data_IF_988551784526
#
_entry.id   IF_988551784526
#
_cell.length_a   1.000
_cell.length_b   1.000
_cell.length_c   1.000
_cell.angle_alpha   90.00
_cell.angle_beta   90.00
_cell.angle_gamma   90.00
#
_symmetry.space_group_name_H-M   'P 1'
#
loop_
_entity.id
_entity.type
_entity.pdbx_description
1 polymer ?
#
# COMPACT_ATOMS: atom_id res chain seq x y z
N UNK A 1 -13.48 11.41 -16.83
CA UNK A 1 -13.24 12.69 -15.92
C UNK A 1 -12.67 13.62 -16.64
N UNK A 2 -12.38 14.72 -15.83
CA UNK A 2 -11.76 15.63 -16.35
C UNK A 2 -10.37 16.48 -15.09
N UNK A 3 -9.36 16.64 -15.61
CA UNK A 3 -8.31 17.66 -15.18
C UNK A 3 -9.14 18.71 -15.01
N UNK A 4 -9.43 19.19 -12.89
CA UNK A 4 -9.11 20.67 -12.95
C UNK A 4 -8.41 21.28 -12.47
N UNK A 5 -7.00 20.91 -11.79
CA UNK A 5 -5.99 21.39 -11.14
C UNK A 5 -4.98 20.34 -11.69
N UNK A 6 -3.64 20.99 -11.63
CA UNK A 6 -2.18 20.46 -11.19
C UNK A 6 -1.24 21.49 -10.83
N UNK A 7 -0.55 20.89 -10.06
CA UNK A 7 0.00 21.36 -8.91
C UNK A 7 1.24 21.15 -8.88
N UNK A 8 2.48 21.87 -9.72
CA UNK A 8 3.54 21.48 -9.87
C UNK A 8 4.91 21.68 -7.88
N UNK A 9 6.06 20.97 -8.56
CA UNK A 9 6.86 20.89 -7.40
C UNK A 9 6.24 20.33 -6.13
N UNK A 10 5.76 18.96 -6.18
CA UNK A 10 5.53 18.34 -5.08
C UNK A 10 6.01 16.92 -5.02
N UNK A 11 6.34 16.99 -3.95
CA UNK A 11 7.26 15.63 -3.56
C UNK A 11 6.55 14.60 -3.40
N UNK A 12 5.50 14.66 -2.52
CA UNK A 12 4.30 13.61 -1.87
C UNK A 12 3.48 14.77 -1.48
N UNK A 13 2.04 13.68 -0.81
CA UNK A 13 0.79 14.51 -0.57
C UNK A 13 0.20 13.55 -0.06
N UNK A 14 -1.30 13.92 1.12
CA UNK A 14 -1.78 13.24 1.38
C UNK A 14 -3.11 13.55 1.37
N UNK A 15 -4.26 12.96 1.48
CA UNK A 15 -5.35 13.57 1.61
C UNK A 15 -5.70 12.97 2.95
N UNK A 16 -5.97 13.77 4.10
CA UNK A 16 -7.18 13.97 5.39
C UNK A 16 -8.25 14.62 5.51
N UNK A 17 -9.03 13.92 5.76
CA UNK A 17 -10.29 14.53 5.92
C UNK A 17 -10.65 15.17 4.89
N UNK A 18 -10.76 14.42 3.81
CA UNK A 18 -10.99 14.94 2.48
C UNK A 18 -10.00 16.33 2.27
N UNK A 19 -9.41 16.58 2.84
CA UNK A 19 -8.60 17.97 2.55
C UNK A 19 -7.02 17.25 1.91
N UNK A 20 -6.62 18.54 1.01
CA UNK A 20 -5.12 18.18 0.58
C UNK A 20 -3.93 18.32 1.10
N UNK A 21 -2.80 17.81 1.50
CA UNK A 21 -1.97 18.27 2.04
C UNK A 21 -0.25 17.83 1.29
N UNK A 22 0.09 18.68 1.13
CA UNK A 22 1.52 18.02 0.01
C UNK A 22 3.08 18.84 0.58
N UNK A 23 3.85 18.30 -0.17
CA UNK A 23 5.53 18.61 0.47
C UNK A 23 5.85 19.25 -0.98
N UNK A 24 6.89 20.22 -0.71
CA UNK A 24 7.88 21.00 -1.66
C UNK A 24 9.15 20.51 -1.37
N UNK A 25 9.27 19.31 -0.74
CA UNK A 25 10.77 19.66 0.09
C UNK A 25 11.01 19.63 1.06
N UNK A 26 10.74 21.42 1.29
CA UNK A 26 11.19 21.58 2.45
C UNK A 26 9.78 22.21 3.32
N UNK A 27 8.84 22.33 2.88
CA UNK A 27 7.46 22.73 3.33
C UNK A 27 6.53 22.17 3.31
N UNK A 28 5.47 21.84 4.14
CA UNK A 28 4.47 21.36 3.76
C UNK A 28 3.22 22.25 4.07
N UNK A 29 2.46 22.22 2.90
CA UNK A 29 1.25 23.26 2.46
C UNK A 29 -0.03 22.51 2.81
N UNK A 30 -0.67 23.21 3.39
CA UNK A 30 -2.45 22.51 3.22
C UNK A 30 -3.53 23.03 2.30
N UNK A 31 -4.40 22.66 2.14
CA UNK A 31 -5.40 22.83 1.02
C UNK A 31 -5.99 24.49 0.71
N UNK A 32 -5.51 24.95 2.05
CA UNK A 32 -5.96 26.45 1.59
C UNK A 32 -4.30 27.65 0.81
N UNK A 33 -3.39 26.73 0.50
CA UNK A 33 -2.27 27.05 0.46
C UNK A 33 -1.55 27.83 1.64
N UNK A 34 -2.01 27.58 2.55
CA UNK A 34 -1.01 28.17 3.67
C UNK A 34 0.19 27.11 4.11
N UNK A 35 1.65 27.38 4.54
CA UNK A 35 2.38 26.49 4.95
C UNK A 35 2.10 26.41 6.44
N UNK A 36 2.16 25.16 6.83
CA UNK A 36 2.03 24.31 8.16
C UNK A 36 3.52 24.18 8.52
N UNK A 37 4.15 24.12 7.99
CA UNK A 37 5.49 23.89 8.15
C UNK A 37 6.61 23.99 7.30
N UNK A 38 7.85 25.29 7.83
CA UNK A 38 9.35 25.11 6.71
C UNK A 38 10.52 24.55 7.85
N UNK A 39 10.78 23.73 7.00
CA UNK A 39 12.03 23.09 7.34
C UNK A 39 12.84 23.46 7.08
N UNK A 40 14.35 23.57 7.52
CA UNK A 40 15.68 23.91 6.83
C UNK A 40 16.54 23.09 6.41
N UNK A 41 15.84 21.73 6.39
CA UNK A 41 16.00 20.43 5.83
C UNK A 41 15.24 19.86 4.80
N UNK A 42 16.04 19.20 3.96
CA UNK A 42 14.73 18.36 3.21
C UNK A 42 13.74 17.29 4.17
N UNK A 43 12.65 17.31 3.79
CA UNK A 43 11.52 16.58 3.81
C UNK A 43 11.72 15.23 3.67
N UNK A 44 11.52 14.22 3.85
CA UNK A 44 10.69 12.92 3.01
C UNK A 44 9.50 13.01 3.15
N UNK A 45 8.65 11.49 3.64
CA UNK A 45 7.74 11.18 3.12
C UNK A 45 7.07 12.39 4.46
N UNK A 46 5.64 12.95 3.77
CA UNK A 46 4.24 13.22 4.73
C UNK A 46 3.41 11.75 5.17
N UNK A 47 3.46 11.85 5.88
CA UNK A 47 3.20 10.68 7.60
C UNK A 47 1.78 11.73 8.05
N UNK A 48 0.27 10.86 8.05
CA UNK A 48 -0.58 10.96 8.86
C UNK A 48 -1.11 9.57 9.89
N UNK A 49 -1.15 9.68 10.71
CA UNK A 49 -1.98 8.86 11.68
C UNK A 49 -2.86 9.69 12.82
N UNK A 50 -3.63 9.83 12.89
CA UNK A 50 -4.62 10.68 14.18
C UNK A 50 -4.23 10.64 15.46
N UNK A 51 -3.50 11.48 15.92
CA UNK A 51 -4.09 12.79 15.72
C UNK A 51 -3.08 13.90 15.01
N UNK A 52 -1.94 13.16 15.01
CA UNK A 52 -0.46 13.67 13.91
C UNK A 52 -0.06 13.85 12.90
N UNK A 53 0.35 14.76 12.16
CA UNK A 53 1.17 14.96 11.23
C UNK A 53 2.59 14.39 11.15
N UNK A 54 3.49 13.53 10.88
CA UNK A 54 4.75 13.28 11.33
C UNK A 54 5.27 13.15 9.84
N UNK A 55 6.65 14.18 9.91
CA UNK A 55 7.45 14.28 8.47
C UNK A 55 9.30 13.88 9.25
N UNK A 56 9.88 12.48 8.37
CA UNK A 56 10.93 13.00 8.67
C UNK A 56 11.67 13.72 8.02
N UNK A 57 13.05 13.96 8.37
CA UNK A 57 14.18 14.36 7.41
C UNK A 57 14.96 13.30 6.91
N UNK A 58 15.97 14.32 6.22
CA UNK A 58 17.19 12.65 5.23
C UNK A 58 18.08 12.66 6.19
N UNK A 59 18.02 13.28 7.38
CA UNK A 59 18.98 12.83 9.07
C UNK A 59 18.11 11.74 9.60
N UNK A 60 17.15 11.62 9.57
CA UNK A 60 16.19 10.60 10.61
C UNK A 60 15.89 11.38 11.98
N UNK A 61 15.78 12.75 11.85
CA UNK A 61 14.93 13.59 12.93
C UNK A 61 13.76 13.30 12.20
N UNK A 62 12.90 13.55 12.82
CA UNK A 62 10.82 13.41 12.72
C UNK A 62 10.58 15.08 13.22
N UNK A 63 9.57 16.11 12.46
CA UNK A 63 8.82 16.95 12.61
C UNK A 63 7.29 16.16 13.35
N UNK A 64 6.92 16.54 14.29
CA UNK A 64 5.44 16.15 14.57
C UNK A 64 4.85 16.98 14.52
N UNK A 65 3.92 17.48 14.02
CA UNK A 65 3.05 18.53 13.69
C UNK A 65 1.79 17.99 14.70
N UNK A 66 1.30 19.04 15.63
CA UNK A 66 0.45 19.09 16.09
C UNK A 66 -0.77 20.35 16.20
N UNK A 67 -2.11 20.33 16.55
CA UNK A 67 -2.99 20.83 16.01
C UNK A 67 -2.61 22.21 16.35
N UNK A 68 -1.20 22.82 17.37
CA UNK A 68 -1.25 23.89 17.54
C UNK A 68 0.39 24.32 17.54
N UNK A 69 1.09 23.39 17.35
CA UNK A 69 2.36 23.02 17.49
C UNK A 69 3.43 22.37 17.14
N UNK A 70 4.64 22.76 16.44
CA UNK A 70 5.35 21.67 15.84
C UNK A 70 7.11 21.23 16.72
N UNK A 71 6.62 19.94 16.77
CA UNK A 71 7.66 19.69 17.51
C UNK A 71 8.61 18.94 16.88
N UNK A 72 10.22 19.37 16.46
CA UNK A 72 11.07 18.63 16.35
C UNK A 72 11.85 17.14 16.97
N UNK A 73 11.96 16.44 16.72
CA UNK A 73 12.17 15.22 17.79
C UNK A 73 13.41 14.85 16.83
N UNK A 74 14.96 15.13 17.78
CA UNK A 74 16.47 14.77 16.92
C UNK A 74 16.41 13.50 17.07
N UNK A 75 16.89 12.60 16.21
CA UNK A 75 17.42 11.33 16.31
C UNK A 75 16.32 10.48 16.53
N UNK A 76 14.85 10.73 16.42
CA UNK A 76 13.54 10.01 16.33
C UNK A 76 13.13 9.72 15.12
N UNK A 77 12.88 8.48 14.35
CA UNK A 77 12.45 8.35 13.18
C UNK A 77 10.62 7.67 13.81
N UNK A 78 9.42 8.24 13.90
CA UNK A 78 8.36 7.55 14.24
C UNK A 78 7.86 6.69 12.81
N UNK A 79 7.55 5.38 13.35
CA UNK A 79 7.45 3.90 13.03
C UNK A 79 5.53 4.22 13.23
N UNK A 80 5.22 4.82 14.46
CA UNK A 80 3.61 4.44 14.16
C UNK A 80 3.21 5.27 15.38
N UNK A 81 1.39 6.06 15.46
CA UNK A 81 0.90 6.20 16.38
C UNK A 81 0.05 5.91 17.13
N UNK A 82 0.23 5.54 18.08
CA UNK A 82 -0.11 3.98 19.18
C UNK A 82 -1.45 4.74 19.95
N UNK A 83 -1.10 6.13 20.69
CA UNK A 83 -2.04 7.07 20.71
C UNK A 83 -1.59 8.62 21.18
N UNK A 84 -2.48 9.33 21.59
CA UNK A 84 -2.55 10.62 21.64
C UNK A 84 -0.99 10.92 22.60
N UNK A 85 -0.51 10.38 23.31
CA UNK A 85 0.97 10.11 23.85
C UNK A 85 2.00 9.59 23.83
N UNK A 86 1.43 8.38 22.83
CA UNK A 86 2.46 7.33 22.94
C UNK A 86 2.68 7.12 21.24
N UNK A 87 4.12 7.56 21.15
CA UNK A 87 4.27 6.89 19.95
C UNK A 87 5.51 5.57 18.88
N UNK A 88 5.35 4.89 18.46
CA UNK A 88 6.15 3.83 17.96
C UNK A 88 7.26 4.84 17.38
N UNK A 89 8.75 4.45 17.48
CA UNK A 89 9.81 5.22 17.23
C UNK A 89 10.64 4.21 17.29
N UNK A 90 11.66 4.89 16.21
CA UNK A 90 13.14 4.00 15.61
C UNK A 90 14.22 4.81 16.60
N UNK A 91 14.72 4.43 17.54
CA UNK A 91 15.77 5.31 18.01
C UNK A 91 17.29 4.39 18.50
N UNK A 92 18.27 4.94 18.09
CA UNK A 92 19.73 3.85 18.29
C UNK A 92 19.61 2.47 17.98
N UNK A 93 18.88 2.05 16.61
CA UNK A 93 18.70 1.25 15.94
C UNK A 93 18.00 0.51 16.46
N UNK A 94 17.39 0.44 17.32
CA UNK A 94 16.29 -0.01 18.13
C UNK A 94 14.61 0.42 18.14
N UNK A 95 13.74 -0.09 18.58
CA UNK A 95 12.54 -0.08 18.05
C UNK A 95 12.17 0.80 20.06
N UNK A 96 11.28 1.47 19.97
CA UNK A 96 11.09 2.06 21.46
C UNK A 96 9.59 2.60 21.25
N UNK A 97 8.66 2.64 22.52
CA UNK A 97 7.58 3.54 22.67
C UNK A 97 8.23 4.61 23.11
N UNK A 98 7.60 5.87 22.34
CA UNK A 98 8.12 7.53 22.95
C UNK A 98 6.88 7.93 23.53
N UNK A 99 6.65 8.22 24.90
CA UNK A 99 5.78 9.22 25.58
C UNK A 99 6.42 10.48 25.64
N UNK A 100 5.15 11.22 24.76
CA UNK A 100 5.62 12.77 24.25
C UNK A 100 5.03 13.34 24.83
N UNK A 101 4.67 13.28 26.60
CA UNK A 101 4.22 14.17 27.91
C UNK A 101 5.14 13.93 28.49
N UNK A 102 5.75 12.85 28.98
CA UNK A 102 6.85 12.68 29.95
C UNK A 102 8.05 13.13 29.23
N UNK A 103 8.41 13.04 27.76
CA UNK A 103 9.50 12.79 27.12
C UNK A 103 10.24 11.68 27.96
N UNK A 104 9.88 10.30 27.58
CA UNK A 104 10.30 9.61 28.25
C UNK A 104 10.66 8.18 26.84
N UNK A 105 11.78 7.33 26.54
CA UNK A 105 11.99 6.21 26.35
C UNK A 105 11.57 4.51 26.46
N UNK A 106 10.94 4.30 26.13
CA UNK A 106 10.52 2.64 26.74
C UNK A 106 11.30 1.79 25.36
N UNK A 107 11.91 1.02 25.49
CA UNK A 107 12.99 0.30 24.77
C UNK A 107 12.13 -0.95 24.49
N UNK A 108 11.25 -1.51 23.32
CA UNK A 108 10.67 -2.86 23.76
C UNK A 108 11.08 -3.94 22.98
N UNK A 109 12.06 -3.56 21.71
CA UNK A 109 13.06 -4.44 20.76
C UNK A 109 13.96 -4.26 20.43
N UNK A 110 15.32 -4.72 20.54
CA UNK A 110 16.55 -4.10 20.28
C UNK A 110 16.88 -4.68 19.12
N UNK A 111 16.20 -4.10 18.16
CA UNK A 111 16.30 -4.09 16.96
C UNK A 111 14.90 -2.76 15.84
N UNK A 112 15.36 -2.76 14.89
CA UNK A 112 14.27 -1.52 14.21
C UNK A 112 13.18 -2.58 13.28
N UNK A 113 12.10 -2.41 13.12
CA UNK A 113 10.91 -2.67 12.85
C UNK A 113 10.33 -1.76 11.83
N UNK A 114 10.73 -2.48 10.43
CA UNK A 114 10.26 -1.79 8.80
C UNK A 114 9.28 -2.22 8.28
N UNK A 115 8.49 -3.49 8.36
CA UNK A 115 7.13 -3.72 8.13
C UNK A 115 6.70 -4.66 9.14
N UNK A 116 5.56 -3.98 9.24
CA UNK A 116 4.52 -4.16 10.82
C UNK A 116 2.85 -4.16 10.01
N UNK A 117 2.06 -4.82 10.66
CA UNK A 117 0.56 -4.58 10.71
C UNK A 117 0.15 -4.32 12.35
N UNK A 118 -0.52 -3.19 12.48
CA UNK A 118 -0.96 -2.73 13.72
C UNK A 118 -2.54 -3.63 13.83
N UNK A 119 -3.09 -3.99 14.92
CA UNK A 119 -4.20 -4.67 15.24
C UNK A 119 -4.50 -4.80 16.64
N UNK A 120 -5.12 -3.76 17.35
CA UNK A 120 -5.76 -3.65 18.36
C UNK A 120 -4.32 -3.81 19.69
N UNK A 121 -3.52 -2.98 19.06
CA UNK A 121 -2.43 -2.95 20.45
C UNK A 121 -1.37 -3.89 19.95
N UNK A 122 -1.56 -5.14 19.44
CA UNK A 122 -0.69 -5.90 18.77
C UNK A 122 0.23 -6.10 17.28
N UNK A 123 1.23 -5.56 17.33
CA UNK A 123 1.95 -5.95 16.15
C UNK A 123 2.69 -7.20 15.90
N UNK A 124 1.84 -7.19 14.33
CA UNK A 124 2.57 -8.85 13.64
C UNK A 124 3.75 -7.96 12.84
N UNK A 125 4.95 -8.52 12.54
CA UNK A 125 5.95 -7.90 11.95
C UNK A 125 7.17 -9.19 11.26
N UNK A 126 7.75 -8.82 10.19
CA UNK A 126 8.71 -10.01 9.64
C UNK A 126 9.98 -9.61 10.31
N UNK A 127 10.70 -10.49 10.98
CA UNK A 127 11.95 -10.65 11.36
C UNK A 127 12.59 -11.83 10.98
N UNK A 128 13.69 -11.21 10.18
CA UNK A 128 14.00 -12.49 9.07
C UNK A 128 13.26 -13.38 8.82
N UNK A 129 13.54 -14.68 8.88
CA UNK A 129 12.56 -15.99 8.09
C UNK A 129 11.02 -16.03 8.75
N UNK A 130 10.86 -15.24 10.28
CA UNK A 130 9.85 -15.66 10.77
C UNK A 130 8.69 -14.64 10.66
N UNK A 131 7.32 -14.68 10.99
CA UNK A 131 6.54 -13.87 11.65
C UNK A 131 6.27 -13.94 12.60
N UNK A 132 6.03 -12.59 13.26
CA UNK A 132 6.28 -12.62 15.02
C UNK A 132 4.81 -11.59 15.43
N UNK A 133 4.34 -11.87 16.65
CA UNK A 133 2.79 -10.99 17.01
C UNK A 133 3.51 -10.63 18.17
N UNK A 134 3.80 -9.60 18.55
CA UNK A 134 4.13 -8.77 19.54
C UNK A 134 2.79 -7.94 20.27
N UNK A 135 2.76 -8.02 21.81
CA UNK A 135 2.29 -6.42 22.10
C UNK A 135 2.92 -5.33 22.35
N UNK A 136 2.95 -4.45 21.70
CA UNK A 136 3.99 -3.24 21.58
C UNK A 136 4.08 -2.46 23.03
N UNK A 137 3.22 -1.97 23.46
CA UNK A 137 3.36 -1.06 24.87
C UNK A 137 4.29 -2.22 25.73
N UNK A 138 4.57 -3.37 26.01
CA UNK A 138 5.27 -4.25 27.03
C UNK A 138 6.31 -4.83 26.43
N UNK A 139 6.23 -4.88 25.20
CA UNK A 139 7.13 -5.54 24.53
C UNK A 139 7.09 -7.23 24.30
N UNK A 140 6.41 -7.52 24.69
CA UNK A 140 5.65 -9.13 25.41
C UNK A 140 5.30 -9.90 23.84
N UNK A 141 6.07 -10.51 23.77
CA UNK A 141 6.11 -11.63 22.99
C UNK A 141 4.76 -12.54 22.61
N UNK A 142 4.30 -12.00 21.79
CA UNK A 142 2.98 -13.37 21.82
C UNK A 142 3.13 -14.57 21.13
N UNK A 143 3.49 -14.93 20.06
CA UNK A 143 4.03 -16.13 19.27
C UNK A 143 5.32 -15.79 17.87
N UNK A 144 5.44 -16.53 17.40
CA UNK A 144 6.34 -16.81 16.15
C UNK A 144 5.79 -18.04 15.57
N UNK A 145 5.99 -17.72 14.03
CA UNK A 145 5.69 -18.30 13.34
C UNK A 145 6.73 -18.95 12.14
N UNK A 146 7.60 -19.99 12.44
CA UNK A 146 8.68 -19.96 11.02
C UNK A 146 8.66 -20.46 9.35
N UNK A 147 8.53 -19.51 8.62
CA UNK A 147 8.63 -20.05 7.73
C UNK A 147 8.90 -21.15 6.84
N UNK A 148 10.57 -21.94 7.33
CA UNK A 148 11.20 -22.72 7.57
C UNK A 148 9.64 -24.33 7.53
N UNK A 149 8.84 -24.26 8.13
CA UNK A 149 7.61 -24.74 8.53
C UNK A 149 6.81 -25.24 6.82
N UNK A 150 7.02 -24.49 6.04
CA UNK A 150 6.19 -24.48 4.62
C UNK A 150 6.86 -25.10 3.51
N UNK A 151 8.42 -25.71 4.33
CA UNK A 151 9.12 -26.31 3.46
C UNK A 151 10.44 -25.14 2.18
N UNK A 152 10.38 -25.65 1.26
CA UNK A 152 10.85 -24.86 0.35
C UNK A 152 9.97 -24.83 -0.89
N UNK A 153 10.52 -23.58 -1.74
CA UNK A 153 9.54 -23.30 -3.05
C UNK A 153 10.84 -23.66 -4.20
N UNK A 154 10.34 -24.30 -5.27
CA UNK A 154 11.29 -24.02 -6.51
C UNK A 154 11.09 -22.64 -7.05
N UNK A 155 11.92 -22.13 -7.47
CA UNK A 155 11.70 -20.90 -8.60
C UNK A 155 11.27 -21.17 -9.61
N UNK A 156 10.11 -20.67 -10.31
CA UNK A 156 9.84 -21.17 -12.13
C UNK A 156 10.67 -20.67 -12.64
N UNK A 157 11.42 -19.58 -13.07
CA UNK A 157 12.32 -19.27 -13.80
C UNK A 157 13.59 -19.92 -13.73
N UNK A 158 14.16 -20.04 -12.50
CA UNK A 158 16.13 -20.46 -12.59
C UNK A 158 15.92 -21.70 -11.62
N UNK A 159 15.10 -22.86 -11.76
CA UNK A 159 15.06 -23.79 -10.82
C UNK A 159 15.33 -23.98 -9.64
N UNK A 160 15.82 -22.77 -9.32
CA UNK A 160 16.63 -22.62 -7.92
C UNK A 160 15.86 -22.93 -6.73
N UNK A 161 16.05 -23.87 -5.92
CA UNK A 161 15.54 -23.66 -4.63
C UNK A 161 15.64 -23.09 -3.04
N UNK A 162 14.15 -22.26 -3.12
CA UNK A 162 14.61 -21.25 -2.00
C UNK A 162 13.64 -21.34 -0.90
N UNK A 163 14.15 -20.49 -0.26
CA UNK A 163 12.92 -20.12 1.43
C UNK A 163 12.07 -20.11 1.00
N UNK A 164 10.83 -19.57 1.85
CA UNK A 164 10.13 -18.82 2.09
C UNK A 164 9.98 -17.76 2.33
N UNK A 165 9.43 -16.29 1.91
CA UNK A 165 9.90 -15.22 1.92
C UNK A 165 8.65 -13.99 2.19
N UNK A 166 8.29 -13.15 3.84
CA UNK A 166 7.54 -12.32 3.62
C UNK A 166 7.61 -11.36 2.61
N UNK A 167 6.61 -11.24 1.50
CA UNK A 167 6.89 -9.85 0.50
C UNK A 167 5.97 -8.96 1.14
N UNK A 168 4.61 -9.34 1.94
CA UNK A 168 3.48 -8.15 2.38
C UNK A 168 3.23 -8.95 3.39
N UNK A 169 2.47 -8.00 3.99
CA UNK A 169 1.70 -8.48 5.44
C UNK A 169 -0.05 -7.72 5.13
N UNK A 170 -0.78 -8.29 4.35
CA UNK A 170 -1.87 -7.82 3.89
C UNK A 170 -3.11 -7.47 4.54
N UNK A 171 -3.01 -7.79 5.84
CA UNK A 171 -4.31 -7.41 6.42
C UNK A 171 -5.00 -8.58 7.36
N UNK A 172 -5.85 -8.28 8.42
CA UNK A 172 -6.33 -9.26 9.18
C UNK A 172 -7.75 -8.93 8.92
N UNK A 173 -8.16 -10.44 8.91
CA UNK A 173 -9.80 -10.82 8.60
C UNK A 173 -10.22 -11.75 9.03
N UNK A 174 -11.47 -12.11 10.02
CA UNK A 174 -11.91 -12.89 10.95
C UNK A 174 -10.74 -13.40 11.73
N UNK A 175 -10.33 -12.89 12.59
CA UNK A 175 -8.72 -13.61 13.56
C UNK A 175 -7.63 -14.11 12.48
N UNK A 176 -7.62 -13.31 11.29
CA UNK A 176 -7.08 -14.24 10.31
C UNK A 176 -5.52 -12.98 9.76
N UNK A 177 -4.56 -13.19 9.59
CA UNK A 177 -3.47 -12.73 9.97
C UNK A 177 -3.25 -13.06 8.15
N UNK A 178 -3.57 -11.96 7.09
CA UNK A 178 -3.39 -12.31 5.50
C UNK A 178 -1.80 -12.38 5.13
N UNK A 179 -1.33 -13.00 4.92
CA UNK A 179 0.72 -12.85 4.56
C UNK A 179 1.08 -13.24 2.70
N UNK A 180 0.92 -12.11 1.76
CA UNK A 180 1.39 -12.81 0.65
C UNK A 180 3.32 -12.92 0.96
N UNK A 181 3.35 -14.00 -0.07
CA UNK A 181 4.74 -14.75 -0.34
C UNK A 181 5.60 -14.66 -1.22
N UNK A 182 6.87 -14.45 -1.53
CA UNK A 182 7.61 -14.64 -2.52
C UNK A 182 7.42 -15.88 -3.73
N UNK A 183 6.87 -16.84 -3.25
CA UNK A 183 6.54 -18.03 -3.92
C UNK A 183 5.10 -17.85 -4.70
N UNK A 184 4.56 -16.51 -4.54
CA UNK A 184 3.35 -16.41 -5.21
C UNK A 184 2.33 -16.84 -4.63
N UNK A 185 2.32 -17.22 -3.41
CA UNK A 185 0.75 -18.05 -2.86
C UNK A 185 0.61 -16.88 -1.39
N UNK A 186 -0.53 -17.39 -0.85
CA UNK A 186 -0.61 -16.50 0.70
C UNK A 186 -0.74 -17.49 1.77
N UNK A 187 -0.64 -17.38 3.23
CA UNK A 187 -0.94 -18.10 4.01
C UNK A 187 -2.28 -16.93 5.09
N UNK A 188 -2.68 -17.83 5.81
CA UNK A 188 -3.72 -16.91 6.67
C UNK A 188 -2.57 -17.75 8.07
N UNK A 189 -3.01 -17.01 9.17
CA UNK A 189 -2.19 -16.93 9.96
C UNK A 189 -3.48 -16.80 11.30
N UNK A 190 -3.39 -17.57 12.04
CA UNK A 190 -4.33 -16.58 13.56
C UNK A 190 -3.62 -16.58 14.50
N UNK A 191 -4.47 -15.06 14.80
CA UNK A 191 -3.71 -13.87 14.98
C UNK A 191 -3.25 -14.24 16.44
N UNK A 192 -4.02 -15.21 17.31
CA UNK A 192 -3.78 -15.60 18.59
C UNK A 192 -2.92 -16.38 18.84
N UNK A 193 -2.47 -17.27 17.91
CA UNK A 193 -1.65 -18.38 18.38
C UNK A 193 -0.28 -18.45 17.67
N UNK A 194 -0.72 -17.80 16.42
CA UNK A 194 0.41 -18.26 15.26
C UNK A 194 0.28 -19.38 14.42
N UNK A 195 -0.87 -19.98 14.69
CA UNK A 195 -1.04 -21.34 13.85
C UNK A 195 -1.19 -21.15 12.23
N UNK A 196 -0.46 -21.71 11.52
CA UNK A 196 -0.95 -21.78 10.28
C UNK A 196 -2.43 -22.39 9.64
N UNK A 197 -3.52 -21.49 9.60
CA UNK A 197 -4.93 -22.33 9.35
C UNK A 197 -4.92 -22.33 8.00
N UNK A 198 -4.58 -21.14 6.78
CA UNK A 198 -4.97 -21.60 5.25
C UNK A 198 -3.54 -21.22 4.71
N UNK A 199 -3.47 -22.03 3.62
CA UNK A 199 -2.21 -22.48 2.23
C UNK A 199 -2.80 -21.92 1.25
N UNK A 200 -2.76 -20.85 0.49
CA UNK A 200 -3.45 -20.83 -1.48
C UNK A 200 -2.36 -20.86 -2.03
N UNK A 201 -1.84 -21.58 -2.70
CA UNK A 201 -0.81 -21.74 -3.36
C UNK A 201 -1.39 -21.42 -5.17
N UNK A 202 -2.37 -21.83 -5.31
CA UNK A 202 -2.82 -21.42 -6.94
C UNK A 202 -4.00 -20.56 -7.03
N UNK A 203 -4.82 -20.23 -8.24
CA UNK A 203 -6.06 -20.25 -8.21
C UNK A 203 -7.27 -21.30 -7.75
N UNK A 204 -8.66 -20.93 -7.84
CA UNK A 204 -9.44 -22.37 -7.97
C UNK A 204 -10.05 -22.41 -9.21
N UNK A 205 -10.14 -21.09 -9.50
CA UNK A 205 -10.94 -20.66 -10.92
C UNK A 205 -10.55 -19.87 -11.98
N UNK A 206 -10.66 -19.76 -13.15
CA UNK A 206 -10.10 -18.77 -14.10
C UNK A 206 -11.35 -18.71 -14.66
N UNK A 207 -11.16 -17.31 -15.02
CA UNK A 207 -12.71 -16.83 -15.48
C UNK A 207 -12.63 -15.58 -17.04
N UNK A 208 -12.95 -15.43 -17.91
CA UNK A 208 -12.54 -14.85 -19.04
C UNK A 208 -11.44 -14.94 -20.02
N UNK A 209 -11.37 -14.74 -21.33
CA UNK A 209 -11.35 -16.09 -22.51
C UNK A 209 -9.51 -15.78 -22.66
N UNK A 210 -9.00 -14.94 -22.35
CA UNK A 210 -7.19 -14.25 -22.75
C UNK A 210 -6.53 -13.76 -21.68
N UNK A 211 -5.92 -14.70 -20.69
CA UNK A 211 -5.19 -14.36 -20.10
C UNK A 211 -3.34 -14.71 -20.91
N UNK A 212 -2.83 -13.94 -21.12
CA UNK A 212 -1.79 -13.89 -21.90
C UNK A 212 -1.12 -15.39 -21.58
N UNK A 213 -0.44 -16.17 -22.66
CA UNK A 213 0.18 -17.36 -22.63
C UNK A 213 1.45 -17.73 -21.40
N UNK A 214 2.24 -16.25 -21.07
CA UNK A 214 2.46 -15.75 -20.17
C UNK A 214 2.55 -16.27 -19.04
N UNK A 215 1.09 -15.83 -18.60
CA UNK A 215 0.00 -16.52 -17.34
C UNK A 215 -0.09 -17.72 -17.24
N UNK A 216 -0.89 -18.31 -17.94
CA UNK A 216 -1.58 -19.56 -17.80
C UNK A 216 -0.50 -21.17 -18.01
N UNK A 217 0.91 -20.62 -17.92
CA UNK A 217 1.69 -21.72 -17.78
C UNK A 217 2.38 -21.49 -15.97
N UNK A 218 1.65 -20.69 -15.92
CA UNK A 218 2.33 -19.96 -14.40
C UNK A 218 1.45 -20.26 -13.06
N UNK A 219 1.34 -21.35 -12.32
CA UNK A 219 0.94 -21.62 -11.06
C UNK A 219 1.18 -21.03 -9.97
N UNK A 220 0.14 -20.46 -9.21
CA UNK A 220 0.38 -19.05 -8.22
C UNK A 220 0.33 -17.72 -8.65
N UNK A 221 0.03 -16.87 -8.00
CA UNK A 221 -0.48 -15.42 -8.04
C UNK A 221 0.93 -14.62 -8.49
N UNK A 222 0.75 -13.50 -9.01
CA UNK A 222 1.53 -12.95 -9.70
C UNK A 222 1.58 -11.47 -8.39
N UNK A 223 2.91 -11.00 -9.16
CA UNK A 223 3.53 -10.03 -7.87
C UNK A 223 2.38 -8.82 -8.34
N UNK A 224 2.05 -8.75 -7.19
CA UNK A 224 0.83 -7.60 -7.41
C UNK A 224 1.05 -6.68 -5.92
N UNK A 225 0.29 -5.45 -5.92
CA UNK A 225 -0.34 -5.03 -4.09
C UNK A 225 -1.67 -5.31 -4.15
N UNK A 226 -1.41 -6.59 -3.26
CA UNK A 226 -3.05 -6.89 -2.80
C UNK A 226 -3.47 -6.14 -1.84
N UNK A 227 -4.75 -5.87 -1.68
CA UNK A 227 -5.19 -4.96 -0.98
C UNK A 227 -6.79 -6.19 0.01
N UNK A 228 -6.76 -5.96 1.34
CA UNK A 228 -8.13 -6.26 2.07
C UNK A 228 -8.87 -5.14 1.91
N UNK A 229 -9.88 -5.83 1.57
CA UNK A 229 -11.32 -5.31 2.08
C UNK A 229 -11.88 -5.97 3.27
N UNK A 230 -11.82 -4.81 4.26
CA UNK A 230 -12.69 -5.58 5.64
C UNK A 230 -13.77 -5.84 5.50
N UNK A 231 -15.13 -5.00 4.61
CA UNK A 231 -16.22 -4.62 4.75
C UNK A 231 -16.78 -5.95 3.83
N UNK A 232 -15.73 -6.45 2.91
CA UNK A 232 -16.94 -7.71 2.01
C UNK A 232 -15.85 -8.74 2.52
N UNK A 233 -15.01 -8.87 3.02
CA UNK A 233 -13.50 -9.94 3.60
C UNK A 233 -13.72 -10.53 2.24
N UNK A 234 -12.58 -9.70 1.38
CA UNK A 234 -11.80 -9.97 0.40
C UNK A 234 -10.71 -9.75 -0.43
N UNK A 235 -9.82 -10.36 -0.67
CA UNK A 235 -8.17 -10.20 -1.34
C UNK A 235 -8.58 -9.55 -2.63
N UNK A 236 -8.35 -8.55 -3.32
CA UNK A 236 -7.99 -8.20 -4.52
C UNK A 236 -6.81 -7.84 -4.94
N UNK A 237 -6.27 -8.23 -6.23
CA UNK A 237 -5.17 -7.84 -6.95
C UNK A 237 -5.38 -7.44 -8.75
N UNK A 238 -4.82 -6.34 -8.66
CA UNK A 238 -4.80 -6.06 -10.43
C UNK A 238 -3.15 -6.41 -10.85
N UNK A 239 -2.78 -7.23 -11.85
CA UNK A 239 -1.62 -6.95 -12.70
C UNK A 239 -1.63 -6.68 -14.35
N UNK A 240 -0.77 -6.96 -15.21
CA UNK A 240 -0.96 -6.58 -16.50
C UNK A 240 -2.19 -6.55 -17.20
N UNK A 241 -2.88 -7.94 -17.14
CA UNK A 241 -4.27 -8.13 -17.97
C UNK A 241 -5.12 -8.90 -16.93
N UNK A 242 -4.78 -9.49 -15.71
CA UNK A 242 -5.10 -10.04 -14.62
C UNK A 242 -6.11 -9.76 -13.19
N UNK A 243 -7.34 -9.91 -13.02
CA UNK A 243 -7.77 -9.04 -12.16
C UNK A 243 -7.47 -10.25 -10.76
N UNK A 244 -7.12 -10.49 -9.36
CA UNK A 244 -7.50 -11.50 -9.01
C UNK A 244 -8.36 -10.81 -7.85
N UNK A 245 -9.43 -12.22 -7.20
CA UNK A 245 -9.99 -11.97 -6.40
C UNK A 245 -10.00 -12.99 -5.36
N UNK A 246 -9.89 -12.89 -3.82
CA UNK A 246 -10.18 -14.08 -3.33
C UNK A 246 -10.83 -13.96 -1.82
N UNK A 247 -12.00 -14.40 -2.17
CA UNK A 247 -13.11 -14.18 -0.81
C UNK A 247 -12.50 -15.73 0.32
N UNK A 248 -12.27 -14.58 1.09
CA UNK A 248 -12.15 -14.88 2.81
C UNK A 248 -13.13 -15.60 3.68
N UNK A 249 -14.45 -15.25 3.03
CA UNK A 249 -15.91 -15.94 3.50
C UNK A 249 -16.12 -17.25 3.58
N UNK A 250 -15.96 -17.61 2.41
CA UNK A 250 -15.74 -19.01 1.88
C UNK A 250 -14.45 -20.05 2.79
N UNK A 251 -14.97 -21.35 2.94
CA UNK A 251 -14.51 -22.78 3.73
C UNK A 251 -13.88 -23.43 3.12
N UNK A 252 -12.49 -23.36 2.41
CA UNK A 252 -11.63 -22.62 2.63
C UNK A 252 -11.88 -21.12 1.25
N UNK A 253 -10.98 -20.70 1.74
CA UNK A 253 -10.98 -19.33 0.71
C UNK A 253 -11.05 -19.37 -0.13
N UNK A 254 -11.74 -19.01 -1.38
CA UNK A 254 -11.64 -18.94 -2.21
C UNK A 254 -11.36 -17.75 -3.53
N UNK A 255 -9.86 -18.64 -4.79
CA UNK A 255 -9.41 -17.74 -5.46
C UNK A 255 -9.88 -17.75 -6.66
N UNK A 256 -10.33 -16.69 -7.37
CA UNK A 256 -10.73 -16.47 -9.23
C UNK A 256 -9.90 -15.64 -9.61
N UNK A 257 -9.54 -15.60 -10.72
CA UNK A 257 -8.86 -15.37 -11.87
C UNK A 257 -9.86 -14.78 -12.80
N UNK A 258 -9.91 -12.96 -13.34
CA UNK A 258 -10.60 -12.69 -14.53
C UNK A 258 -9.67 -12.24 -15.60
N UNK A 259 -9.87 -12.33 -16.47
CA UNK A 259 -8.81 -12.10 -17.84
C UNK A 259 -9.42 -10.60 -17.99
N UNK A 260 -8.42 -9.75 -18.22
CA UNK A 260 -9.05 -8.49 -18.36
C UNK A 260 -8.48 -8.03 -19.65
N UNK A 261 -7.43 -9.07 -20.54
CA UNK A 261 -7.23 -8.35 -21.96
C UNK A 261 -8.25 -7.93 -22.75
N UNK A 262 -9.42 -8.41 -22.83
CA UNK A 262 -10.56 -7.66 -23.77
C UNK A 262 -11.10 -6.26 -23.55
N UNK A 263 -10.61 -5.91 -22.27
CA UNK A 263 -11.24 -4.41 -21.45
C UNK A 263 -9.81 -3.83 -21.78
N UNK A 264 -8.88 -4.40 -21.89
CA UNK A 264 -7.73 -3.17 -22.11
C UNK A 264 -7.44 -2.79 -23.41
N UNK A 265 -7.78 -3.84 -24.48
CA UNK A 265 -7.79 -3.63 -25.72
C UNK A 265 -9.29 -2.39 -26.64
N UNK A 266 -10.16 -2.67 -25.61
CA UNK A 266 -10.99 -1.44 -25.61
C UNK A 266 -10.77 0.02 -25.66
N UNK A 267 -9.44 0.50 -25.42
CA UNK A 267 -8.79 1.56 -25.04
C UNK A 267 -7.35 1.37 -25.64
N UNK A 268 -7.50 0.48 -26.94
CA UNK A 268 -6.19 0.50 -27.01
C UNK A 268 -4.91 0.30 -26.29
N UNK A 269 -5.03 -0.07 -25.34
CA UNK A 269 -4.19 -0.29 -24.09
C UNK A 269 -3.53 -1.62 -24.41
N UNK A 270 -1.81 -2.21 -24.52
CA UNK A 270 -0.87 -2.94 -24.88
C UNK A 270 -0.61 -3.79 -23.43
N UNK A 271 -1.02 -5.21 -23.30
CA UNK A 271 -0.70 -5.84 -22.61
C UNK A 271 0.74 -5.85 -21.85
N UNK A 272 1.61 -5.12 -22.18
CA UNK A 272 2.84 -4.64 -21.02
C UNK A 272 2.75 -3.91 -20.30
N UNK A 273 1.96 -3.06 -19.75
CA UNK A 273 1.75 -2.10 -19.10
C UNK A 273 1.26 -2.46 -17.78
N UNK A 274 2.21 -2.40 -17.17
CA UNK A 274 1.99 -2.72 -15.28
C UNK A 274 1.01 -2.01 -14.73
N UNK A 275 -0.28 -2.43 -14.25
CA UNK A 275 -0.65 -1.60 -13.56
C UNK A 275 -0.37 -1.83 -11.78
N UNK A 276 0.75 -0.85 -11.32
CA UNK A 276 1.41 -0.85 -10.05
C UNK A 276 1.15 -0.45 -9.22
N UNK A 277 0.07 0.89 -9.10
CA UNK A 277 -0.43 1.26 -8.16
C UNK A 277 -2.00 1.75 -7.90
N UNK A 278 -2.80 0.94 -7.29
CA UNK A 278 -3.91 1.05 -7.65
C UNK A 278 -4.91 1.24 -5.77
N UNK A 279 -5.57 1.82 -6.00
CA UNK A 279 -6.71 2.48 -4.60
C UNK A 279 -8.43 2.04 -4.77
N UNK A 280 -8.98 1.61 -4.44
CA UNK A 280 -10.50 0.69 -3.81
C UNK A 280 -11.00 1.97 -3.45
N UNK A 281 -12.07 2.55 -3.88
CA UNK A 281 -13.33 3.70 -3.65
C UNK A 281 -14.50 3.68 -3.98
N UNK A 282 -15.62 3.17 -3.45
CA UNK A 282 -17.41 2.93 -3.76
C UNK A 282 -17.31 1.49 -5.20
N UNK A 283 -16.61 0.41 -4.95
CA UNK A 283 -16.76 -0.93 -5.80
C UNK A 283 -15.65 -0.24 -6.93
N UNK A 284 -15.12 0.79 -6.66
CA UNK A 284 -14.20 1.07 -8.15
C UNK A 284 -12.45 1.49 -7.93
N UNK A 285 -11.80 0.27 -8.94
CA UNK A 285 -10.45 0.39 -8.61
C UNK A 285 -9.64 0.94 -9.45
N UNK A 286 -9.39 2.26 -9.11
CA UNK A 286 -8.85 2.95 -10.15
C UNK A 286 -6.46 2.57 -9.57
N UNK A 287 -6.23 2.62 -10.93
CA UNK A 287 -4.95 2.11 -11.47
C UNK A 287 -3.97 2.80 -12.40
N UNK A 288 -3.00 2.82 -11.96
CA UNK A 288 -1.62 3.52 -13.06
C UNK A 288 -1.07 2.75 -13.79
N UNK A 289 -1.28 3.16 -15.12
CA UNK A 289 -0.89 2.13 -16.94
C UNK A 289 0.59 3.46 -16.46
N UNK A 290 1.69 2.43 -15.87
CA UNK A 290 2.95 3.17 -15.68
C UNK A 290 3.55 3.45 -16.94
N UNK A 291 3.71 2.54 -18.02
CA UNK A 291 4.40 2.95 -18.99
C UNK A 291 3.72 3.82 -20.31
N UNK A 292 2.40 4.06 -20.06
CA UNK A 292 1.62 4.87 -20.68
C UNK A 292 1.17 6.52 -19.90
N UNK A 293 1.69 6.51 -18.90
CA UNK A 293 1.51 7.55 -17.86
C UNK A 293 -0.48 7.94 -18.29
N UNK A 294 -0.94 6.73 -17.87
CA UNK A 294 -2.50 7.02 -18.09
C UNK A 294 -2.94 6.47 -16.48
N UNK A 295 -4.27 6.73 -16.19
CA UNK A 295 -5.03 5.50 -15.16
C UNK A 295 -6.13 5.46 -15.86
N UNK A 296 -6.56 4.10 -15.05
CA UNK A 296 -7.60 3.75 -15.70
C UNK A 296 -8.59 3.45 -14.30
N UNK A 297 -9.92 2.83 -14.42
CA UNK A 297 -10.77 2.75 -13.03
C UNK A 297 -11.78 1.33 -13.93
N UNK A 298 -11.39 0.19 -13.26
CA UNK A 298 -12.53 -1.10 -13.31
C UNK A 298 -13.21 -1.08 -12.24
N UNK A 299 -14.47 -1.06 -12.56
CA UNK A 299 -15.42 -1.56 -11.51
C UNK A 299 -15.09 -3.03 -11.55
N UNK A 300 -15.49 -3.24 -9.98
CA UNK A 300 -15.44 -4.24 -9.22
C UNK A 300 -16.12 -5.42 -9.34
N UNK A 301 -17.49 -5.05 -9.44
CA UNK A 301 -18.69 -5.81 -9.71
C UNK A 301 -18.64 -6.17 -10.90
N UNK A 302 -18.87 -5.72 -11.82
CA UNK A 302 -18.79 -6.20 -13.37
C UNK A 302 -17.87 -6.74 -14.25
N UNK A 303 -16.60 -6.19 -13.30
CA UNK A 303 -14.75 -6.83 -13.89
C UNK A 303 -14.56 -6.28 -15.07
N UNK A 304 -15.48 -5.12 -15.51
CA UNK A 304 -15.67 -3.60 -16.27
C UNK A 304 -14.19 -2.64 -16.09
N UNK A 305 -13.27 -2.61 -17.50
CA UNK A 305 -13.02 -1.32 -17.20
C UNK A 305 -13.90 -0.21 -17.98
N UNK A 306 -13.85 1.16 -16.99
CA UNK A 306 -15.01 1.84 -17.69
C UNK A 306 -14.74 3.38 -17.71
N UNK A 307 -13.22 3.29 -17.66
CA UNK A 307 -12.56 4.51 -17.80
C UNK A 307 -11.16 4.18 -17.98
N UNK A 308 -10.52 4.91 -19.11
CA UNK A 308 -8.90 4.86 -18.83
C UNK A 308 -8.70 6.55 -19.54
N UNK A 309 -7.72 7.26 -19.11
CA UNK A 309 -7.09 8.59 -19.14
C UNK A 309 -6.61 9.10 -20.92
N UNK A 310 -6.73 10.30 -21.06
CA UNK A 310 -5.69 10.12 -21.88
C UNK A 310 -4.20 10.29 -21.10
N UNK A 311 -2.68 10.04 -21.97
CA UNK A 311 -1.95 10.37 -21.07
C UNK A 311 -1.35 11.98 -20.11
N UNK A 312 -1.51 12.15 -18.64
CA UNK A 312 -1.63 12.61 -18.13
C UNK A 312 -0.09 13.69 -18.21
N UNK A 313 0.55 12.72 -18.33
CA UNK A 313 2.06 13.53 -18.30
C UNK A 313 2.71 13.33 -19.85
N UNK A 314 3.53 14.28 -20.15
CA UNK A 314 4.46 14.50 -21.16
C UNK A 314 5.95 13.91 -20.89
N UNK A 315 6.58 13.19 -21.58
CA UNK A 315 7.67 12.62 -21.30
C UNK A 315 8.66 14.15 -21.88
N UNK A 316 9.67 14.71 -21.28
CA UNK A 316 10.30 16.04 -21.80
C UNK A 316 12.01 16.02 -21.93
N UNK A 317 12.03 14.59 -22.04
CA UNK A 317 13.73 14.46 -21.81
C UNK A 317 13.84 13.38 -22.26
N UNK A 318 15.25 12.87 -22.83
CA UNK A 318 15.28 11.69 -24.09
C UNK A 318 15.96 10.79 -22.78
N UNK A 319 16.51 11.06 -21.26
CA UNK A 319 16.85 10.37 -20.66
C UNK A 319 16.09 9.95 -19.38
N UNK A 320 15.07 10.35 -19.21
CA UNK A 320 13.87 10.08 -17.80
C UNK A 320 13.13 9.24 -17.99
N UNK A 321 12.68 8.47 -17.47
CA UNK A 321 11.29 7.45 -17.11
C UNK A 321 10.40 8.10 -16.44
N UNK A 322 9.84 9.03 -17.21
CA UNK A 322 8.81 9.70 -16.41
C UNK A 322 7.78 8.55 -16.29
N UNK A 323 7.29 8.68 -15.01
CA UNK A 323 5.58 7.51 -14.20
C UNK A 323 5.28 8.23 -13.18
N UNK A 324 3.95 7.49 -12.64
CA UNK A 324 3.13 8.19 -12.01
C UNK A 324 3.70 7.43 -10.62
N UNK A 325 3.94 8.15 -9.72
CA UNK A 325 4.84 7.97 -8.20
C UNK A 325 3.68 7.56 -7.17
N UNK A 326 2.70 7.96 -7.38
CA UNK A 326 1.40 7.81 -6.25
C UNK A 326 -0.02 7.89 -6.91
N UNK A 327 -0.67 7.83 -6.54
CA UNK A 327 -2.53 7.78 -6.83
C UNK A 327 -3.27 7.43 -5.59
N UNK A 328 -4.00 8.75 -4.99
CA UNK A 328 -4.92 8.42 -4.20
C UNK A 328 -6.35 8.90 -4.96
N UNK A 329 -7.61 8.99 -4.15
CA UNK A 329 -8.82 8.75 -4.38
C UNK A 329 -9.27 9.14 -2.80
N UNK A 330 -10.28 10.51 -3.15
CA UNK A 330 -11.47 10.58 -2.12
C UNK A 330 -12.22 11.65 -2.47
N UNK A 331 -13.39 11.32 -2.45
CA UNK A 331 -14.91 11.64 -2.98
C UNK A 331 -14.67 11.41 -4.32
N UNK A 332 -15.19 12.72 -5.19
CA UNK A 332 -15.34 12.28 -6.56
C UNK A 332 -13.93 12.47 -7.25
N UNK A 333 -12.97 13.13 -6.32
CA UNK A 333 -11.23 13.49 -7.24
C UNK A 333 -10.36 12.19 -7.03
N UNK A 334 -9.68 12.35 -8.05
CA UNK A 334 -8.77 11.29 -8.00
C UNK A 334 -7.19 12.25 -8.56
N UNK A 335 -6.40 12.00 -7.34
CA UNK A 335 -5.12 12.50 -7.06
C UNK A 335 -4.18 12.09 -8.02
N UNK A 336 -3.17 12.56 -8.15
CA UNK A 336 -1.98 11.52 -9.25
C UNK A 336 -0.69 12.09 -9.26
N UNK A 337 0.07 11.99 -8.75
CA UNK A 337 2.00 12.48 -8.52
C UNK A 337 2.80 11.83 -9.47
N UNK A 338 3.01 12.75 -10.69
CA UNK A 338 4.12 12.09 -11.49
C UNK A 338 5.66 12.34 -10.97
N UNK A 339 6.44 11.93 -11.96
CA UNK A 339 8.03 11.70 -11.67
C UNK A 339 8.76 13.23 -11.88
N UNK A 340 7.95 14.38 -12.71
CA UNK A 340 7.79 15.19 -12.73
C UNK A 340 7.81 16.43 -11.75
N UNK A 341 7.45 15.42 -10.47
CA UNK A 341 6.46 16.70 -9.12
C UNK A 341 5.66 17.47 -9.20
N UNK A 342 4.82 16.72 -9.96
CA UNK A 342 3.33 17.30 -10.95
C UNK A 342 2.20 16.63 -9.88
N UNK A 343 1.38 17.57 -9.51
CA UNK A 343 0.31 16.57 -8.81
C UNK A 343 -0.75 17.23 -9.84
N UNK A 344 -1.15 16.10 -10.33
CA UNK A 344 -2.71 16.24 -11.12
C UNK A 344 -4.11 15.92 -10.52
N UNK A 345 -4.93 16.89 -10.81
CA UNK A 345 -6.46 16.24 -9.59
C UNK A 345 -7.04 16.32 -10.97
N UNK A 346 -7.75 15.05 -10.62
CA UNK A 346 -9.01 15.26 -11.89
C UNK A 346 -10.34 14.85 -10.89
N UNK A 347 -11.38 15.43 -11.83
CA UNK A 347 -12.68 15.21 -11.23
C UNK A 347 -13.76 14.40 -11.63
N UNK A 348 -14.53 13.69 -11.02
CA UNK A 348 -15.65 12.70 -11.75
C UNK A 348 -16.80 13.78 -11.78
N UNK A 349 -17.05 13.55 -13.24
CA UNK A 349 -18.28 14.09 -13.55
C UNK A 349 -19.62 13.41 -12.79
N UNK A 350 -20.39 13.72 -11.82
CA UNK A 350 -21.20 12.83 -11.08
C UNK A 350 -22.09 12.56 -12.38
N UNK A 351 -22.36 11.02 -12.72
CA UNK A 351 -22.81 10.23 -13.38
C UNK A 351 -24.22 10.36 -13.02
N UNK A 352 -25.28 11.14 -13.63
CA UNK A 352 -26.14 11.01 -13.51
C UNK A 352 -27.17 9.85 -13.80
N UNK A 353 -26.99 9.07 -12.67
CA UNK A 353 -27.41 7.66 -12.67
C UNK A 353 -29.17 8.40 -12.12
N UNK A 354 -29.89 8.36 -13.47
CA UNK A 354 -31.80 8.53 -13.41
C UNK A 354 -32.14 7.28 -12.68
N UNK A 355 -32.33 6.79 -11.77
CA UNK A 355 -33.18 5.72 -11.28
C UNK A 355 -34.28 5.29 -11.94
#
# INVERSE_FOLDING_TARGET
MKEVQCISNVDNFLIVDKKLYFSNGKEVIGENGHSILISPLSLQFLNYKEPYFYIPDIYGNTYLIMENEVRFLKDIFIKDVISDSLLLVSKDKKTAVFDIKNNEFHYVLNFRIFKFLEWKKKYFLKNKNNIQGIEICTGQFLWEFSLSLLGKHKNPYTDEVKDFEVRRLIGIYNNILWVFLNAKGFIGLDIETGKLKYRIPEFHQAIGKTITSSYEDRKGFFRSDYLLDNEKGKIFGLGVDVYIEIDLNQEPPFATQYGLQEEFEKYNVKGNDTAEDYVVQDNLLYFSLFNQLKFGVLDINTKEIIYISEPIAVVERDDSFTQLKDLKVSENKVYILDSNDTLHIFEREKLNFEL
#
